data_IF_225887660526
#
_entry.id   IF_225887660526
#
_cell.length_a   1.000
_cell.length_b   1.000
_cell.length_c   1.000
_cell.angle_alpha   90.00
_cell.angle_beta   90.00
_cell.angle_gamma   90.00
#
_symmetry.space_group_name_H-M   'P 1'
#
loop_
_entity.id
_entity.type
_entity.pdbx_description
1 polymer ?
#
# COMPACT_ATOMS: atom_id res chain seq x y z
N UNK A 1 8.57 -3.20 -8.25
CA UNK A 1 10.05 -3.80 -8.81
C UNK A 1 11.00 -3.39 -9.55
N UNK A 2 12.24 -2.67 -9.65
CA UNK A 2 13.07 -1.73 -10.87
C UNK A 2 12.95 -2.61 -11.81
N UNK A 3 12.38 -3.37 -12.58
CA UNK A 3 12.55 -4.31 -13.27
C UNK A 3 13.74 -5.48 -13.72
N UNK A 4 13.48 -6.21 -14.45
CA UNK A 4 14.92 -7.24 -14.69
C UNK A 4 16.34 -6.45 -15.39
N UNK A 5 16.30 -5.63 -15.79
CA UNK A 5 17.37 -4.97 -16.34
C UNK A 5 18.07 -4.12 -15.53
N UNK A 6 17.71 -3.12 -14.67
CA UNK A 6 18.17 -2.12 -14.01
C UNK A 6 18.60 -3.55 -12.59
N UNK A 7 17.77 -4.25 -11.87
CA UNK A 7 18.41 -5.26 -11.09
C UNK A 7 19.67 -6.08 -11.36
N UNK A 8 19.65 -6.38 -13.05
CA UNK A 8 21.13 -6.94 -13.22
C UNK A 8 22.19 -6.08 -12.93
N UNK A 9 21.96 -4.79 -14.18
CA UNK A 9 22.81 -3.93 -13.89
C UNK A 9 23.57 -3.28 -12.26
N UNK A 10 22.51 -3.55 -11.20
CA UNK A 10 22.94 -3.22 -9.89
C UNK A 10 23.74 -4.33 -9.43
N UNK A 11 23.16 -5.56 -9.51
CA UNK A 11 23.78 -6.80 -8.91
C UNK A 11 24.94 -7.39 -9.69
N UNK A 12 25.33 -7.24 -11.09
CA UNK A 12 26.66 -7.51 -11.49
C UNK A 12 27.56 -6.66 -11.76
N UNK A 13 27.45 -5.02 -11.73
CA UNK A 13 28.05 -4.11 -11.97
C UNK A 13 28.45 -3.90 -10.25
N UNK A 14 28.01 -4.14 -8.99
CA UNK A 14 28.19 -3.86 -7.80
C UNK A 14 27.90 -2.19 -7.23
N UNK A 15 26.51 -1.72 -8.24
CA UNK A 15 26.88 -0.28 -8.60
C UNK A 15 25.90 0.55 -7.47
N UNK A 16 27.03 1.21 -6.82
CA UNK A 16 26.40 1.81 -5.35
C UNK A 16 25.14 2.90 -5.83
N UNK A 17 24.37 3.00 -5.66
CA UNK A 17 23.05 3.87 -5.62
C UNK A 17 22.55 4.93 -4.63
N UNK A 18 22.39 6.44 -5.36
CA UNK A 18 22.26 7.27 -4.29
C UNK A 18 20.65 7.50 -4.18
N UNK A 19 19.82 7.80 -2.80
CA UNK A 19 18.52 7.53 -2.76
C UNK A 19 17.83 8.32 -3.84
N UNK A 20 18.11 8.88 -4.57
CA UNK A 20 17.20 10.37 -5.55
C UNK A 20 17.56 9.21 -7.12
N UNK A 21 19.04 8.25 -7.20
CA UNK A 21 18.68 7.18 -8.29
C UNK A 21 17.89 6.00 -8.04
N UNK A 22 17.60 5.30 -7.28
CA UNK A 22 16.79 4.46 -5.94
C UNK A 22 15.27 4.72 -6.38
N UNK A 23 15.28 6.17 -6.06
CA UNK A 23 13.68 6.90 -6.15
C UNK A 23 13.49 6.70 -8.04
N UNK A 24 14.24 7.47 -8.73
CA UNK A 24 14.11 7.51 -10.32
C UNK A 24 13.86 5.72 -10.94
N UNK A 25 14.07 5.22 -10.52
CA UNK A 25 14.74 3.53 -10.37
C UNK A 25 12.83 3.00 -9.96
N UNK A 26 12.75 3.37 -9.04
CA UNK A 26 11.14 2.71 -8.31
C UNK A 26 11.39 1.72 -7.80
N UNK A 27 12.60 1.85 -6.85
CA UNK A 27 12.94 0.86 -5.90
C UNK A 27 12.40 1.46 -4.49
N UNK A 28 12.19 2.81 -4.16
CA UNK A 28 11.53 3.66 -3.35
C UNK A 28 10.77 4.37 -3.37
N UNK A 29 9.29 4.70 -2.71
CA UNK A 29 8.32 5.47 -3.22
C UNK A 29 8.60 6.62 -2.93
N UNK A 30 9.49 6.87 -1.91
CA UNK A 30 9.92 8.70 -1.80
C UNK A 30 11.47 8.57 -1.06
N UNK A 31 11.86 9.92 -0.95
CA UNK A 31 13.21 10.25 -0.35
C UNK A 31 12.72 11.30 0.49
N UNK A 32 13.79 11.44 1.50
CA UNK A 32 13.59 12.58 2.42
C UNK A 32 15.45 13.26 2.70
N UNK A 33 15.41 14.15 3.39
CA UNK A 33 16.37 14.37 4.40
C UNK A 33 16.22 13.58 5.01
N UNK A 34 18.21 13.02 5.71
CA UNK A 34 18.15 12.26 7.06
C UNK A 34 17.73 12.53 8.48
N UNK A 35 17.54 13.71 8.34
CA UNK A 35 17.32 14.39 9.96
C UNK A 35 15.35 14.39 9.59
N UNK A 36 15.11 14.18 8.86
CA UNK A 36 13.26 14.17 8.35
C UNK A 36 12.51 12.77 8.49
N UNK A 37 14.03 11.86 8.44
CA UNK A 37 13.70 10.15 8.11
C UNK A 37 12.24 9.75 9.26
N UNK A 38 12.65 9.93 10.33
CA UNK A 38 12.14 9.59 11.75
C UNK A 38 10.61 10.12 11.72
N UNK A 39 10.45 11.48 11.37
CA UNK A 39 9.47 12.19 11.27
C UNK A 39 8.46 11.57 9.95
N UNK A 40 8.90 11.62 8.43
CA UNK A 40 7.88 11.08 8.03
C UNK A 40 7.27 9.82 8.12
N UNK A 41 8.35 8.94 8.47
CA UNK A 41 8.15 7.60 8.31
C UNK A 41 6.91 7.40 9.49
N UNK A 42 7.01 7.99 10.81
CA UNK A 42 6.48 8.24 11.81
C UNK A 42 4.85 8.89 11.20
N UNK A 43 4.61 9.87 10.67
CA UNK A 43 3.48 10.57 9.65
C UNK A 43 2.88 9.80 8.94
N UNK A 44 3.42 8.63 8.20
CA UNK A 44 2.71 7.87 7.51
C UNK A 44 2.31 6.30 7.92
N UNK A 45 3.10 5.94 8.86
CA UNK A 45 3.01 4.80 9.62
C UNK A 45 1.76 5.25 10.66
N UNK A 46 1.40 6.66 10.95
CA UNK A 46 0.01 6.98 12.26
C UNK A 46 -1.03 7.14 10.71
N UNK A 47 -0.95 7.71 9.65
CA UNK A 47 -1.52 7.57 8.54
C UNK A 47 -2.11 6.74 8.28
N UNK A 48 -1.42 5.46 7.71
CA UNK A 48 -2.10 4.14 7.76
C UNK A 48 -2.93 3.22 8.89
N UNK A 49 -2.19 3.60 10.40
CA UNK A 49 -2.77 3.14 11.22
C UNK A 49 -4.00 3.80 11.81
N UNK A 50 -4.36 4.92 11.51
CA UNK A 50 -6.14 5.27 11.81
C UNK A 50 -6.64 5.40 10.34
N UNK A 51 -6.47 4.80 8.89
CA UNK A 51 -7.27 3.85 8.25
C UNK A 51 -8.05 2.72 8.67
N UNK A 52 -8.57 2.62 7.59
CA UNK A 52 -9.35 1.13 7.28
C UNK A 52 -8.14 0.11 7.57
N UNK A 53 -7.63 -0.57 8.56
CA UNK A 53 -6.70 -0.87 8.72
C UNK A 53 -6.77 -2.49 8.19
N UNK A 54 -8.70 -2.84 8.24
CA UNK A 54 -8.59 -4.12 7.75
C UNK A 54 -8.58 -4.62 6.34
N UNK A 55 -9.37 -3.52 5.71
CA UNK A 55 -8.82 -2.95 4.12
C UNK A 55 -8.00 -2.78 3.32
N UNK A 56 -6.82 -2.04 4.13
CA UNK A 56 -5.33 -2.14 3.47
C UNK A 56 -5.09 -3.73 3.64
N UNK A 57 -5.24 -4.46 4.51
CA UNK A 57 -4.73 -5.88 4.75
C UNK A 57 -5.24 -6.36 3.47
N UNK A 58 -6.60 -6.74 3.22
CA UNK A 58 -6.73 -7.13 2.23
C UNK A 58 -6.39 -6.91 0.69
N UNK A 59 -6.51 -5.59 0.56
CA UNK A 59 -5.55 -4.87 -0.54
C UNK A 59 -4.56 -5.41 -0.64
N UNK A 60 -2.93 -5.16 0.23
CA UNK A 60 -2.02 -6.14 0.78
C UNK A 60 -2.13 -7.43 -0.01
N UNK A 61 -3.35 -8.21 0.43
CA UNK A 61 -3.01 -9.60 0.22
C UNK A 61 -3.56 -9.75 -1.43
N UNK A 62 -4.35 -9.01 -1.79
CA UNK A 62 -4.87 -8.87 -3.24
C UNK A 62 -3.69 -8.66 -4.17
N UNK A 63 -2.88 -7.86 -4.00
CA UNK A 63 -1.89 -7.27 -4.62
C UNK A 63 -0.48 -7.97 -4.76
N UNK A 64 -0.35 -8.65 -3.43
CA UNK A 64 0.88 -9.46 -3.21
C UNK A 64 0.52 -11.10 -3.87
N UNK A 65 -0.83 -11.53 -3.89
CA UNK A 65 -1.01 -12.52 -4.54
C UNK A 65 -1.68 -12.86 -6.24
N UNK A 66 -1.70 -11.47 -6.73
CA UNK A 66 -1.96 -11.22 -7.94
C UNK A 66 -1.38 -11.65 -9.10
N UNK A 67 -0.38 -11.61 -8.75
CA UNK A 67 1.45 -11.57 -9.75
C UNK A 67 0.89 -13.33 -10.31
N UNK A 68 0.44 -14.11 -9.54
CA UNK A 68 0.14 -15.67 -9.77
C UNK A 68 -1.08 -16.36 -10.07
N UNK A 69 -1.82 -15.13 -10.31
CA UNK A 69 -3.47 -15.27 -10.42
C UNK A 69 -3.77 -14.97 -12.05
N UNK A 70 -4.62 -15.87 -12.80
CA UNK A 70 -5.46 -15.74 -13.65
C UNK A 70 -6.27 -13.85 -13.64
N UNK A 71 -6.75 -13.36 -14.43
CA UNK A 71 -7.57 -12.36 -14.27
C UNK A 71 -8.77 -12.99 -14.03
N UNK A 72 -9.57 -13.73 -13.56
CA UNK A 72 -10.49 -14.62 -13.51
C UNK A 72 -10.10 -14.65 -12.12
N UNK A 73 -9.89 -15.60 -11.33
CA UNK A 73 -9.07 -15.90 -9.98
C UNK A 73 -8.91 -14.50 -9.26
N UNK A 74 -8.37 -13.86 -10.01
CA UNK A 74 -8.27 -11.80 -9.19
C UNK A 74 -9.49 -11.69 -9.21
N UNK A 75 -10.21 -11.39 -10.09
CA UNK A 75 -11.33 -10.93 -10.08
C UNK A 75 -12.26 -11.91 -9.01
N UNK A 76 -12.62 -12.76 -8.67
CA UNK A 76 -13.01 -13.79 -7.82
C UNK A 76 -12.48 -13.41 -6.30
N UNK A 77 -11.13 -13.34 -6.34
CA UNK A 77 -10.58 -12.90 -4.97
C UNK A 77 -11.01 -11.17 -4.47
N UNK A 78 -11.03 -10.67 -5.23
CA UNK A 78 -11.14 -9.24 -5.42
C UNK A 78 -12.81 -8.78 -4.70
N UNK A 79 -13.89 -10.04 -5.54
CA UNK A 79 -15.12 -9.76 -4.90
C UNK A 79 -15.62 -10.03 -3.43
N UNK A 80 -14.33 -11.32 -3.33
CA UNK A 80 -14.60 -12.15 -1.76
C UNK A 80 -14.09 -10.73 -0.57
N UNK A 81 -12.85 -10.54 -1.60
CA UNK A 81 -12.66 -9.15 -0.29
C UNK A 81 -13.26 -7.85 -0.12
N UNK A 82 -13.81 -7.32 -1.20
CA UNK A 82 -15.23 -6.35 -1.23
C UNK A 82 -16.06 -6.74 -0.27
N UNK A 83 -16.42 -7.71 -0.51
CA UNK A 83 -17.55 -8.69 0.36
C UNK A 83 -17.03 -8.10 2.29
N UNK A 84 -16.16 -8.91 2.38
CA UNK A 84 -15.49 -8.77 3.23
C UNK A 84 -15.18 -7.46 3.98
N UNK A 85 -14.77 -6.63 3.96
CA UNK A 85 -14.80 -5.07 3.66
C UNK A 85 -16.28 -4.30 4.00
N UNK A 86 -17.25 -4.66 3.00
CA UNK A 86 -18.26 -4.28 2.84
C UNK A 86 -19.44 -4.60 3.75
N UNK A 87 -19.41 -5.77 4.61
CA UNK A 87 -19.32 -6.22 6.01
C UNK A 87 -19.05 -5.64 7.37
N UNK A 88 -17.91 -5.33 7.28
CA UNK A 88 -17.04 -4.65 8.66
C UNK A 88 -17.53 -3.38 9.10
N UNK A 89 -17.51 -2.81 10.03
CA UNK A 89 -17.63 -1.61 11.18
C UNK A 89 -17.24 -0.97 10.04
N UNK A 90 -16.00 -0.67 9.86
CA UNK A 90 -15.25 0.39 8.73
C UNK A 90 -15.90 0.28 7.83
N UNK A 91 -16.37 -0.57 7.17
CA UNK A 91 -17.40 -0.70 5.81
C UNK A 91 -18.43 0.66 5.75
N UNK A 92 -19.61 0.00 7.49
CA UNK A 92 -20.37 1.04 7.69
C UNK A 92 -20.04 2.03 7.80
N UNK A 93 -19.30 2.56 8.71
CA UNK A 93 -18.47 3.85 8.94
C UNK A 93 -18.35 4.44 7.58
N UNK A 94 -17.99 4.03 6.62
CA UNK A 94 -17.16 4.86 5.82
C UNK A 94 -19.00 5.55 5.02
N UNK A 95 -19.38 4.16 4.59
CA UNK A 95 -21.00 4.69 4.31
C UNK A 95 -21.33 6.09 5.50
N UNK A 96 -21.57 5.49 6.41
CA UNK A 96 -22.43 6.76 7.32
C UNK A 96 -21.65 8.16 6.87
N UNK A 97 -19.92 7.76 7.70
CA UNK A 97 -19.56 8.98 7.22
C UNK A 97 -19.41 10.32 5.79
N UNK A 98 -19.35 9.46 4.71
CA UNK A 98 -20.08 9.72 3.72
C UNK A 98 -21.38 10.52 3.19
N UNK A 99 -22.24 9.85 4.19
CA UNK A 99 -23.94 10.13 3.91
C UNK A 99 -23.99 11.98 4.77
N UNK A 100 -23.03 11.84 6.11
CA UNK A 100 -23.22 12.66 6.90
C UNK A 100 -22.04 13.90 6.31
N UNK A 101 -21.85 13.96 5.19
CA UNK A 101 -20.38 14.70 5.39
C UNK A 101 -19.06 14.79 5.77
N UNK A 102 -18.89 13.98 6.81
CA UNK A 102 -18.05 14.37 7.65
C UNK A 102 -16.55 13.38 7.44
N UNK A 103 -15.33 13.65 8.12
CA UNK A 103 -14.40 12.70 8.07
C UNK A 103 -15.05 11.38 8.69
N UNK A 104 -14.23 9.97 8.39
CA UNK A 104 -14.41 8.48 9.15
C UNK A 104 -13.68 8.56 10.21
N UNK A 105 -14.48 7.82 11.21
CA UNK A 105 -13.49 7.13 12.34
C UNK A 105 -13.40 5.93 11.96
N UNK A 106 -12.16 5.13 11.32
CA UNK A 106 -12.17 4.18 11.33
C UNK A 106 -11.54 3.13 12.64
N UNK A 107 -11.75 2.05 13.23
CA UNK A 107 -11.43 0.93 14.44
C UNK A 107 -10.19 0.03 13.20
N UNK A 108 -10.34 -0.15 12.17
CA UNK A 108 -9.70 -1.51 12.13
C UNK A 108 -10.16 -2.60 11.92
N UNK A 109 -11.59 -3.08 12.45
CA UNK A 109 -12.23 -3.73 12.24
C UNK A 109 -13.94 -4.03 10.76
#
# INVERSE_FOLDING_TARGET
MIGSEQAKRLLFLDELWSAERALAAGLVGEVCADEQLIGSVSELAAHLATGPTFAFAQTKKLIRQGADRSLAQQLAAELAAGLLCGRSADGAEALRAVSEKRPPRFQGL
#
